data_IF_303526308527
#
_entry.id   IF_303526308527
#
_cell.length_a   1.000
_cell.length_b   1.000
_cell.length_c   1.000
_cell.angle_alpha   90.00
_cell.angle_beta   90.00
_cell.angle_gamma   90.00
#
_symmetry.space_group_name_H-M   'P 1'
#
loop_
_entity.id
_entity.type
_entity.pdbx_description
1 polymer ?
#
# COMPACT_ATOMS: atom_id res chain seq x y z
N UNK A 1 -8.76 -19.73 3.34
CA UNK A 1 -9.70 -20.07 4.15
C UNK A 1 -9.35 -18.28 5.38
N UNK A 2 -10.58 -18.13 4.72
CA UNK A 2 -10.92 -16.80 5.86
C UNK A 2 -11.48 -17.79 6.68
N UNK A 3 -10.63 -18.32 7.67
CA UNK A 3 -10.59 -18.94 8.83
C UNK A 3 -11.64 -17.90 10.15
N UNK A 4 -12.51 -18.23 9.64
CA UNK A 4 -13.71 -17.67 10.87
C UNK A 4 -12.80 -17.64 12.01
N UNK A 5 -11.83 -17.06 12.39
CA UNK A 5 -10.96 -17.10 13.97
C UNK A 5 -11.89 -17.45 14.88
N UNK A 6 -13.10 -17.37 14.97
CA UNK A 6 -14.24 -17.34 15.86
C UNK A 6 -15.66 -18.23 15.58
N UNK A 7 -14.76 -19.43 14.88
CA UNK A 7 -16.36 -20.51 14.91
C UNK A 7 -16.36 -21.39 15.77
N UNK A 8 -15.65 -21.42 16.45
CA UNK A 8 -15.43 -22.08 17.64
C UNK A 8 -15.59 -21.24 19.37
N UNK A 9 -15.81 -20.55 19.50
CA UNK A 9 -15.73 -19.71 20.26
C UNK A 9 -17.23 -19.27 20.17
N UNK A 10 -18.01 -20.20 21.67
CA UNK A 10 -19.10 -19.34 22.48
C UNK A 10 -19.00 -17.89 22.43
N UNK A 11 -19.28 -17.22 21.87
CA UNK A 11 -19.40 -15.81 21.95
C UNK A 11 -20.72 -15.49 21.89
N UNK A 12 -21.50 -15.49 22.96
CA UNK A 12 -22.85 -15.24 23.11
C UNK A 12 -23.32 -14.05 22.77
N UNK A 13 -22.95 -13.48 21.29
CA UNK A 13 -23.28 -12.59 20.54
C UNK A 13 -24.73 -12.57 20.57
N UNK A 14 -25.78 -12.22 21.25
CA UNK A 14 -27.27 -12.30 20.71
C UNK A 14 -27.22 -11.39 18.85
N UNK A 15 -27.54 -13.27 18.34
CA UNK A 15 -27.75 -12.56 16.77
C UNK A 15 -28.84 -11.52 16.96
N UNK A 16 -29.04 -10.17 16.89
CA UNK A 16 -29.96 -9.36 16.23
C UNK A 16 -29.45 -8.91 14.67
N UNK A 17 -30.15 -9.36 14.10
CA UNK A 17 -30.20 -9.04 11.93
C UNK A 17 -28.82 -7.82 11.86
N UNK A 18 -27.61 -8.23 11.95
CA UNK A 18 -26.23 -7.70 11.23
C UNK A 18 -25.34 -8.26 11.91
N UNK A 19 -24.05 -8.09 11.07
CA UNK A 19 -22.91 -8.19 11.89
C UNK A 19 -22.33 -7.20 12.69
N UNK A 20 -22.61 -7.20 13.99
CA UNK A 20 -22.26 -6.20 15.13
C UNK A 20 -20.76 -6.00 14.85
N UNK A 21 -20.63 -5.31 15.30
CA UNK A 21 -18.56 -4.93 15.18
C UNK A 21 -18.18 -5.03 16.80
N UNK A 22 -16.94 -5.66 16.96
CA UNK A 22 -16.27 -5.96 17.99
C UNK A 22 -14.76 -5.47 18.36
N UNK A 23 -14.75 -5.36 19.68
CA UNK A 23 -13.41 -5.69 19.81
C UNK A 23 -12.79 -6.61 20.44
N UNK A 24 -11.59 -7.19 20.64
CA UNK A 24 -10.66 -7.84 21.51
C UNK A 24 -9.50 -7.58 21.55
N UNK A 25 -9.54 -7.41 22.92
CA UNK A 25 -8.20 -7.29 23.87
C UNK A 25 -7.43 -8.34 24.21
N UNK A 26 -6.19 -8.44 23.94
CA UNK A 26 -4.93 -9.31 23.73
C UNK A 26 -3.76 -8.42 24.70
N UNK A 27 -3.54 -8.85 26.27
CA UNK A 27 -3.08 -8.17 27.23
C UNK A 27 -1.06 -8.85 27.24
N UNK A 28 -1.73 -10.55 26.77
CA UNK A 28 -0.48 -10.93 26.92
C UNK A 28 -0.62 -12.30 26.14
N UNK A 29 0.35 -12.65 24.65
CA UNK A 29 0.84 -14.07 23.87
C UNK A 29 1.66 -14.73 25.01
N UNK A 30 1.94 -15.44 24.85
CA UNK A 30 2.91 -16.76 25.65
C UNK A 30 2.93 -17.81 24.26
N UNK A 31 3.89 -18.39 24.75
CA UNK A 31 4.18 -20.16 23.69
C UNK A 31 3.06 -20.82 24.37
N UNK A 32 2.09 -20.92 23.38
CA UNK A 32 0.89 -21.91 24.04
C UNK A 32 1.04 -23.51 23.52
N UNK A 33 1.48 -23.33 22.69
CA UNK A 33 2.13 -24.90 21.69
C UNK A 33 3.76 -25.80 22.24
N UNK A 34 4.21 -24.62 22.66
CA UNK A 34 5.77 -25.00 22.93
C UNK A 34 6.69 -25.47 22.39
N UNK A 35 6.26 -24.43 20.76
CA UNK A 35 7.18 -25.08 20.08
C UNK A 35 8.73 -24.23 19.96
N UNK A 36 8.72 -23.40 20.75
CA UNK A 36 9.70 -22.31 21.52
C UNK A 36 9.89 -20.77 20.66
N UNK A 37 8.58 -21.31 19.44
CA UNK A 37 8.03 -19.33 19.19
C UNK A 37 6.58 -18.84 19.90
N UNK A 38 6.83 -17.49 19.73
CA UNK A 38 5.58 -16.98 19.89
C UNK A 38 4.91 -16.57 18.72
N UNK A 39 3.99 -16.97 17.89
CA UNK A 39 3.46 -16.45 16.59
C UNK A 39 1.80 -16.72 16.77
N UNK A 40 1.43 -16.57 15.12
CA UNK A 40 0.43 -17.18 15.06
C UNK A 40 -0.67 -18.11 15.58
N UNK A 41 0.07 -19.06 15.90
CA UNK A 41 -0.70 -20.52 16.01
C UNK A 41 -1.21 -20.19 17.99
N UNK A 42 -0.46 -19.23 18.67
CA UNK A 42 -0.39 -18.83 20.12
C UNK A 42 -1.61 -18.23 19.86
N UNK A 43 -1.40 -17.04 19.19
CA UNK A 43 -2.72 -15.65 19.27
C UNK A 43 -3.99 -16.89 18.60
N UNK A 44 -4.14 -17.93 18.02
CA UNK A 44 -5.03 -18.77 17.70
C UNK A 44 -5.61 -19.38 18.49
N UNK A 45 -4.71 -20.34 19.09
CA UNK A 45 -5.00 -20.80 20.67
C UNK A 45 -5.23 -20.12 22.02
N UNK A 46 -5.04 -18.58 21.73
CA UNK A 46 -5.61 -18.00 22.90
C UNK A 46 -7.11 -17.46 22.59
N UNK A 47 -7.27 -17.38 21.27
CA UNK A 47 -8.80 -16.95 20.68
C UNK A 47 -9.56 -18.22 21.14
N UNK A 48 -9.12 -19.20 20.69
CA UNK A 48 -9.96 -20.00 21.03
C UNK A 48 -10.35 -20.71 22.50
N UNK A 49 -9.33 -20.47 23.50
CA UNK A 49 -9.47 -20.45 25.15
C UNK A 49 -9.85 -19.60 25.99
N UNK A 50 -10.58 -18.17 25.12
CA UNK A 50 -11.22 -17.74 26.15
C UNK A 50 -10.88 -16.28 27.31
N UNK A 51 -9.53 -16.40 26.99
CA UNK A 51 -8.50 -15.84 27.85
C UNK A 51 -8.26 -14.35 27.30
N UNK A 52 -9.43 -13.93 26.69
CA UNK A 52 -9.70 -12.52 26.15
C UNK A 52 -10.78 -11.32 26.54
N UNK A 53 -10.53 -10.74 26.35
CA UNK A 53 -12.21 -9.43 26.52
C UNK A 53 -12.37 -8.93 25.38
N UNK A 54 -14.01 -10.12 24.93
CA UNK A 54 -14.07 -9.55 24.19
C UNK A 54 -15.32 -8.54 24.04
N UNK A 55 -15.41 -7.37 23.52
CA UNK A 55 -16.66 -6.24 24.15
C UNK A 55 -16.74 -5.84 22.22
N UNK A 56 -18.24 -5.57 22.58
CA UNK A 56 -19.10 -5.35 21.49
C UNK A 56 -19.03 -3.88 21.19
N UNK A 57 -18.64 -3.35 19.80
CA UNK A 57 -18.57 -1.95 19.65
C UNK A 57 -19.98 -1.44 20.25
N UNK A 58 -20.35 -0.09 20.61
CA UNK A 58 -21.79 0.31 20.13
C UNK A 58 -22.26 1.07 19.51
N UNK A 59 -20.86 1.68 18.43
CA UNK A 59 -21.81 1.75 16.85
C UNK A 59 -21.52 0.86 16.01
N UNK A 60 -21.17 1.17 14.35
CA UNK A 60 -21.20 0.14 13.21
C UNK A 60 -19.93 -0.07 13.39
N UNK A 61 -18.63 0.09 13.74
CA UNK A 61 -17.16 -0.31 13.39
C UNK A 61 -16.50 0.74 12.55
N UNK A 62 -17.14 1.67 11.58
CA UNK A 62 -16.80 3.02 10.86
C UNK A 62 -15.45 3.67 11.76
N UNK A 63 -14.22 3.70 11.29
CA UNK A 63 -12.77 4.12 11.63
C UNK A 63 -13.22 5.58 11.98
N UNK A 64 -14.12 6.32 11.79
CA UNK A 64 -14.44 7.73 11.67
C UNK A 64 -15.21 7.86 13.06
N UNK A 65 -15.78 7.01 13.73
CA UNK A 65 -16.72 7.30 15.04
C UNK A 65 -15.85 7.34 16.10
N UNK A 66 -16.75 8.03 16.77
CA UNK A 66 -15.89 8.51 18.21
C UNK A 66 -15.36 7.58 18.82
N UNK A 67 -15.92 6.32 18.80
CA UNK A 67 -15.37 5.20 19.43
C UNK A 67 -14.07 4.79 18.80
N UNK A 68 -14.48 3.90 17.42
CA UNK A 68 -13.03 3.80 16.52
C UNK A 68 -11.52 5.17 16.80
N UNK A 69 -11.96 5.99 17.10
CA UNK A 69 -10.96 7.19 17.02
C UNK A 69 -10.52 7.62 18.77
N UNK A 70 -11.34 7.16 19.95
CA UNK A 70 -10.81 6.79 20.90
C UNK A 70 -9.58 5.68 20.88
N UNK A 71 -10.18 4.63 20.36
CA UNK A 71 -9.03 3.31 19.97
C UNK A 71 -7.86 3.40 19.17
N UNK A 72 -8.00 4.80 18.68
CA UNK A 72 -7.22 5.03 17.30
C UNK A 72 -5.92 5.95 18.34
N UNK A 73 -6.30 7.03 18.90
CA UNK A 73 -5.52 7.11 20.14
C UNK A 73 -4.82 6.61 20.99
N UNK A 74 -5.15 5.60 21.39
CA UNK A 74 -4.49 4.61 22.43
C UNK A 74 -3.47 3.82 22.12
N UNK A 75 -3.74 3.74 20.37
CA UNK A 75 -2.49 3.07 19.90
C UNK A 75 -1.30 3.60 19.29
N UNK A 76 -0.17 2.82 19.55
CA UNK A 76 1.02 3.45 19.26
C UNK A 76 0.77 2.85 17.78
N UNK A 77 0.60 1.79 17.31
CA UNK A 77 1.02 1.24 15.68
C UNK A 77 -0.63 1.02 15.39
N UNK A 78 -0.72 1.42 14.07
CA UNK A 78 -2.09 0.88 13.70
C UNK A 78 -1.74 -0.71 12.04
N UNK A 79 -1.75 -1.20 12.34
CA UNK A 79 -1.75 -2.37 11.08
C UNK A 79 -3.33 -3.12 10.57
N UNK A 80 -3.64 -2.62 9.75
CA UNK A 80 -5.02 -2.85 8.84
C UNK A 80 -4.84 -3.09 7.55
N UNK A 81 -6.35 -3.65 6.67
CA UNK A 81 -6.40 -3.58 5.44
C UNK A 81 -7.92 -2.91 5.54
N UNK A 82 -7.42 -1.28 5.04
CA UNK A 82 -9.17 -0.54 5.04
C UNK A 82 -9.30 -0.47 3.52
N UNK A 83 -11.06 -0.22 4.13
CA UNK A 83 -11.62 -0.40 2.16
C UNK A 83 -10.55 0.43 1.63
N UNK A 84 -10.32 -0.30 0.15
CA UNK A 84 -9.53 0.53 -0.85
C UNK A 84 -10.65 1.88 -1.14
N UNK A 85 -11.70 2.17 -1.11
CA UNK A 85 -12.35 3.48 -1.53
C UNK A 85 -12.24 4.41 -0.53
N UNK A 86 -12.03 4.13 0.26
CA UNK A 86 -11.72 4.81 1.75
C UNK A 86 -10.17 5.22 1.95
N UNK A 87 -9.06 4.77 1.18
CA UNK A 87 -7.95 4.56 1.56
C UNK A 87 -7.56 5.87 1.87
N UNK A 88 -7.48 7.20 1.31
CA UNK A 88 -7.17 8.48 1.46
C UNK A 88 -7.79 9.11 2.56
N UNK A 89 -9.02 8.92 3.02
CA UNK A 89 -9.38 9.39 4.13
C UNK A 89 -9.06 8.93 5.69
N UNK A 90 -8.48 7.83 4.90
CA UNK A 90 -7.94 6.58 6.50
C UNK A 90 -6.58 7.23 6.45
N UNK A 91 -5.93 7.50 5.73
CA UNK A 91 -4.57 8.02 5.22
C UNK A 91 -4.35 9.27 6.43
N UNK A 92 -5.53 10.26 5.65
CA UNK A 92 -5.39 11.37 6.31
C UNK A 92 -5.43 11.31 8.27
N UNK A 93 -6.46 10.35 8.52
CA UNK A 93 -6.51 10.22 9.82
C UNK A 93 -5.73 9.84 10.50
N UNK A 94 -4.80 8.85 9.86
CA UNK A 94 -3.85 8.32 10.18
C UNK A 94 -2.76 9.49 10.71
N UNK A 95 -2.56 10.41 9.68
CA UNK A 95 -1.50 11.08 9.85
C UNK A 95 -1.96 12.71 10.87
N UNK A 96 -2.99 12.74 11.16
CA UNK A 96 -3.67 13.99 11.91
C UNK A 96 -3.40 13.61 13.10
N UNK A 97 -3.53 11.78 13.52
CA UNK A 97 -3.38 11.60 14.64
C UNK A 97 -1.91 11.23 14.58
N UNK A 98 -0.83 11.40 14.02
CA UNK A 98 0.22 11.05 14.24
C UNK A 98 0.27 9.67 14.63
N UNK A 99 0.08 8.76 13.61
CA UNK A 99 -0.17 7.31 14.08
C UNK A 99 1.20 6.70 12.82
N UNK A 100 1.93 5.78 14.04
CA UNK A 100 2.51 4.64 13.13
C UNK A 100 1.84 3.78 12.62
N UNK A 101 1.62 2.87 11.36
CA UNK A 101 0.89 2.54 10.63
C UNK A 101 1.88 1.49 9.58
N UNK A 102 1.22 0.56 9.36
CA UNK A 102 1.33 -0.38 8.00
C UNK A 102 -0.33 -0.71 7.69
N UNK A 103 -0.24 -0.72 6.77
CA UNK A 103 -1.77 -0.58 5.54
C UNK A 103 -1.77 -1.40 4.57
N UNK A 104 -3.01 -1.80 3.69
CA UNK A 104 -2.48 -2.20 2.93
C UNK A 104 -3.37 -1.28 2.04
N UNK A 105 -2.86 -1.10 0.52
CA UNK A 105 -3.46 -0.56 -0.29
C UNK A 105 -3.31 -0.97 -1.34
N UNK A 106 -4.05 -0.33 -2.45
CA UNK A 106 -3.97 -0.11 -4.08
C UNK A 106 -2.89 0.40 -4.82
N UNK A 107 -1.63 0.12 -5.43
CA UNK A 107 -0.52 0.49 -6.09
C UNK A 107 -1.41 2.20 -6.78
N UNK A 108 -2.12 1.91 -7.30
CA UNK A 108 -2.88 3.25 -7.62
C UNK A 108 -2.89 3.91 -6.98
N UNK A 109 -3.16 4.20 -5.78
CA UNK A 109 -2.91 5.32 -4.62
C UNK A 109 -1.79 5.71 -4.83
N UNK A 110 -0.59 5.65 -4.98
CA UNK A 110 0.49 5.92 -5.37
C UNK A 110 0.17 7.31 -6.20
N UNK A 111 -0.57 7.42 -7.02
CA UNK A 111 -1.07 8.88 -8.35
C UNK A 111 -2.21 9.40 -7.72
N UNK A 112 -2.70 9.54 -6.26
CA UNK A 112 -3.95 10.14 -5.44
C UNK A 112 -3.26 11.39 -4.97
N UNK A 113 -3.61 12.66 -5.61
CA UNK A 113 -3.36 14.27 -4.76
C UNK A 113 -2.91 13.97 -3.71
N UNK A 114 -3.84 12.92 -2.52
CA UNK A 114 -3.75 13.26 -1.31
C UNK A 114 -2.13 12.17 -0.76
N UNK A 115 -2.31 11.05 -1.53
CA UNK A 115 -1.07 10.22 -1.14
C UNK A 115 0.38 10.61 -2.10
N UNK A 116 0.61 11.25 -3.04
CA UNK A 116 1.50 11.02 -3.80
C UNK A 116 2.44 12.36 -2.89
N UNK A 117 1.59 13.15 -2.35
CA UNK A 117 2.62 14.66 -1.98
C UNK A 117 3.63 14.22 -0.18
N UNK A 118 2.51 13.23 0.27
CA UNK A 118 3.35 12.43 1.55
C UNK A 118 4.20 11.46 1.20
N UNK A 119 4.58 10.81 0.23
CA UNK A 119 5.29 10.06 -0.48
C UNK A 119 6.70 10.98 -1.11
N UNK A 120 6.35 12.21 -1.62
CA UNK A 120 7.27 13.11 -2.14
C UNK A 120 7.76 13.49 -0.82
N UNK A 121 7.58 14.17 0.00
CA UNK A 121 7.84 14.76 1.32
C UNK A 121 8.38 13.75 2.24
N UNK A 122 8.77 12.47 1.80
CA UNK A 122 8.87 11.25 3.36
C UNK A 122 8.71 10.94 3.93
N UNK A 123 7.45 11.85 3.98
CA UNK A 123 6.46 11.11 5.44
C UNK A 123 5.49 10.12 5.34
N UNK A 124 5.60 9.03 4.02
CA UNK A 124 5.24 7.56 4.21
C UNK A 124 5.67 6.89 2.84
N UNK A 125 5.77 5.75 3.16
CA UNK A 125 7.19 4.75 2.18
C UNK A 125 6.10 3.94 1.63
N UNK A 126 6.48 2.78 0.78
CA UNK A 126 5.83 1.59 0.36
C UNK A 126 6.59 0.51 1.12
N UNK A 127 6.21 -0.59 1.84
CA UNK A 127 7.11 -1.80 2.63
C UNK A 127 7.56 -2.41 1.56
N UNK A 128 8.57 -3.23 2.85
CA UNK A 128 9.55 -3.87 1.71
C UNK A 128 9.07 -5.64 0.94
N UNK A 129 7.90 -6.01 1.45
CA UNK A 129 7.58 -7.15 0.81
C UNK A 129 7.10 -7.43 0.02
N UNK A 130 6.03 -6.66 -1.12
CA UNK A 130 5.15 -6.73 -1.87
C UNK A 130 5.36 -5.91 -3.23
N UNK A 131 6.63 -6.36 -4.12
CA UNK A 131 7.17 -5.42 -4.99
C UNK A 131 6.33 -5.48 -5.86
N UNK A 132 6.05 -6.92 -6.52
CA UNK A 132 5.27 -7.08 -7.74
C UNK A 132 3.60 -6.45 -7.83
N UNK A 133 3.12 -6.06 -6.77
CA UNK A 133 1.88 -5.78 -6.46
C UNK A 133 0.72 -6.97 -6.70
N UNK A 134 1.16 -8.08 -7.38
CA UNK A 134 0.06 -9.15 -7.43
C UNK A 134 -0.22 -10.22 -6.22
N UNK A 135 -1.19 -10.29 -5.65
CA UNK A 135 -1.00 -11.65 -4.68
C UNK A 135 -2.22 -12.66 -5.11
N UNK A 136 -2.03 -13.69 -4.90
CA UNK A 136 -3.50 -15.12 -4.98
C UNK A 136 -3.69 -15.18 -3.22
N UNK A 137 -5.08 -14.88 -3.08
CA UNK A 137 -5.53 -15.68 -1.79
C UNK A 137 -6.54 -16.61 -2.10
N UNK A 138 -6.23 -17.45 -1.05
CA UNK A 138 -7.35 -18.42 -1.01
C UNK A 138 -8.69 -17.99 -0.60
N UNK A 139 -9.44 -18.61 -1.46
CA UNK A 139 -10.90 -17.89 -1.11
C UNK A 139 -12.01 -19.62 -0.58
N UNK A 140 -12.93 -19.24 0.29
CA UNK A 140 -13.56 -20.55 0.23
C UNK A 140 -14.59 -21.31 -0.97
N UNK A 141 -14.81 -22.39 -0.61
CA UNK A 141 -15.43 -23.03 -1.65
C UNK A 141 -16.78 -22.45 -2.02
N UNK A 142 -18.03 -21.60 -1.14
CA UNK A 142 -18.78 -21.08 -1.28
C UNK A 142 -18.81 -19.87 -1.36
N UNK A 143 -17.44 -18.86 -1.38
CA UNK A 143 -17.22 -17.63 -1.86
C UNK A 143 -17.58 -17.19 -3.68
N UNK A 144 -18.83 -16.57 -3.92
CA UNK A 144 -19.19 -16.75 -5.15
C UNK A 144 -18.00 -15.49 -6.09
N UNK A 145 -17.29 -16.14 -7.08
CA UNK A 145 -16.03 -15.06 -7.62
C UNK A 145 -17.07 -14.82 -8.96
N UNK A 146 -17.26 -13.25 -9.24
CA UNK A 146 -17.51 -12.87 -10.80
C UNK A 146 -16.69 -12.41 -11.93
N UNK A 147 -14.77 -12.57 -11.35
CA UNK A 147 -14.06 -12.27 -12.17
C UNK A 147 -13.19 -13.20 -12.56
N UNK A 148 -12.97 -12.85 -13.39
CA UNK A 148 -11.75 -13.83 -14.56
C UNK A 148 -10.53 -14.01 -13.94
N UNK A 149 -10.16 -14.05 -12.56
CA UNK A 149 -9.05 -13.96 -11.77
C UNK A 149 -8.97 -14.91 -10.88
N UNK A 150 -10.24 -16.07 -11.26
CA UNK A 150 -10.32 -17.41 -10.30
C UNK A 150 -9.61 -18.09 -10.61
N UNK A 151 -8.50 -18.87 -9.89
CA UNK A 151 -8.17 -20.25 -10.60
C UNK A 151 -8.00 -21.00 -9.20
N UNK A 152 -8.00 -22.19 -9.51
CA UNK A 152 -8.20 -23.73 -9.09
C UNK A 152 -7.13 -24.59 -9.53
N UNK A 153 -6.15 -24.98 -7.99
CA UNK A 153 -5.06 -25.79 -8.24
C UNK A 153 -5.49 -27.19 -8.42
N UNK A 154 -4.82 -28.24 -8.44
CA UNK A 154 -4.66 -29.45 -8.69
C UNK A 154 -5.65 -30.14 -7.50
N UNK A 155 -5.36 -29.66 -6.19
CA UNK A 155 -6.37 -30.22 -5.23
C UNK A 155 -7.64 -29.31 -5.00
N UNK A 156 -8.25 -29.09 -5.88
CA UNK A 156 -9.56 -28.23 -5.79
C UNK A 156 -9.82 -26.74 -5.21
N UNK A 157 -8.31 -26.61 -4.90
CA UNK A 157 -8.64 -25.39 -3.72
C UNK A 157 -8.53 -24.31 -4.81
N UNK A 158 -9.52 -23.23 -4.32
CA UNK A 158 -9.85 -22.22 -5.02
C UNK A 158 -8.68 -20.75 -4.82
N UNK A 159 -8.19 -20.19 -5.95
CA UNK A 159 -7.96 -19.11 -5.32
C UNK A 159 -8.53 -17.71 -6.24
N UNK A 160 -7.91 -16.90 -5.79
CA UNK A 160 -8.43 -15.09 -6.51
C UNK A 160 -7.24 -14.53 -6.33
N UNK A 161 -7.04 -14.28 -7.49
CA UNK A 161 -5.62 -13.23 -7.57
C UNK A 161 -6.06 -11.95 -7.87
N UNK A 162 -5.47 -10.55 -6.69
CA UNK A 162 -5.88 -9.34 -6.73
C UNK A 162 -4.41 -9.01 -6.97
N UNK A 163 -4.96 -7.27 -7.57
CA UNK A 163 -3.92 -6.95 -8.68
C UNK A 163 -3.46 -5.66 -8.24
N UNK A 164 -1.96 -5.48 -8.02
CA UNK A 164 -1.58 -4.13 -7.34
C UNK A 164 -1.89 -3.81 -5.91
N UNK A 165 -1.78 -5.10 -4.94
CA UNK A 165 -1.65 -4.48 -3.79
C UNK A 165 -0.19 -3.90 -2.96
N UNK A 166 -0.22 -3.14 -1.93
CA UNK A 166 1.05 -2.87 -1.64
C UNK A 166 0.64 -2.38 -0.45
N UNK A 167 1.57 -2.38 0.24
CA UNK A 167 1.86 -2.25 2.08
C UNK A 167 2.11 -0.34 1.82
N UNK A 168 1.54 0.51 2.52
CA UNK A 168 2.04 1.70 2.95
C UNK A 168 2.19 1.61 4.38
N UNK A 169 3.35 2.61 4.34
CA UNK A 169 3.82 2.71 6.47
C UNK A 169 4.77 4.10 6.19
N UNK A 170 5.07 4.35 7.26
CA UNK A 170 5.67 5.35 8.20
C UNK A 170 6.26 4.74 8.94
N UNK A 171 6.98 3.76 8.91
CA UNK A 171 7.89 2.99 10.24
C UNK A 171 8.83 2.52 8.98
N UNK A 172 10.20 2.93 9.84
CA UNK A 172 11.27 2.80 8.90
C UNK A 172 11.78 1.61 9.11
N UNK A 173 12.40 0.98 8.00
CA UNK A 173 12.91 -0.14 7.53
C UNK A 173 14.66 0.07 6.53
N UNK A 174 15.72 -1.01 7.00
CA UNK A 174 17.05 -0.98 6.73
C UNK A 174 16.72 -0.47 4.87
N UNK A 175 16.38 -1.29 4.41
CA UNK A 175 16.32 -1.82 2.76
C UNK A 175 15.66 -0.51 2.15
N UNK A 176 15.42 0.44 3.04
CA UNK A 176 14.87 1.83 1.85
C UNK A 176 15.85 2.80 2.36
N UNK A 177 16.88 2.42 2.82
CA UNK A 177 18.21 2.88 2.79
C UNK A 177 19.11 2.35 1.41
N UNK A 178 19.17 1.51 1.12
CA UNK A 178 20.40 0.75 0.65
C UNK A 178 20.07 1.77 -1.14
N UNK A 179 21.14 1.77 -1.90
CA UNK A 179 21.18 2.50 -2.85
C UNK A 179 21.18 1.67 -4.36
N UNK A 180 20.56 2.61 -4.92
CA UNK A 180 19.79 2.19 -6.24
C UNK A 180 21.64 1.91 -7.18
N UNK A 181 22.08 0.23 -7.26
CA UNK A 181 23.29 0.57 -8.20
C UNK A 181 22.46 0.79 -9.90
N UNK A 182 23.41 1.77 -10.08
CA UNK A 182 23.12 2.50 -11.49
C UNK A 182 24.48 2.24 -12.57
N UNK A 183 23.68 1.90 -13.55
CA UNK A 183 25.20 1.08 -14.57
C UNK A 183 24.61 1.59 -16.00
N UNK A 184 23.97 1.53 -16.30
CA UNK A 184 23.12 2.82 -17.39
C UNK A 184 23.76 4.05 -17.54
N UNK A 185 24.44 4.24 -18.88
CA UNK A 185 24.92 5.33 -19.03
C UNK A 185 23.74 6.09 -20.26
N UNK A 186 23.84 7.60 -19.87
CA UNK A 186 23.12 8.28 -21.03
C UNK A 186 23.42 8.56 -22.16
N UNK A 187 22.39 8.12 -23.31
CA UNK A 187 22.09 8.50 -24.67
C UNK A 187 21.09 9.45 -25.20
N UNK A 188 21.13 9.92 -26.19
CA UNK A 188 19.85 10.67 -26.09
C UNK A 188 19.15 9.30 -27.14
N UNK A 189 19.31 8.79 -27.92
CA UNK A 189 18.78 7.58 -28.22
C UNK A 189 17.71 6.74 -27.61
N UNK A 190 18.11 5.97 -26.54
CA UNK A 190 17.79 5.16 -25.70
C UNK A 190 16.90 6.29 -24.55
N UNK A 191 17.00 7.40 -24.19
CA UNK A 191 16.46 8.14 -23.25
C UNK A 191 15.78 9.04 -23.83
N UNK A 192 14.52 9.09 -24.57
CA UNK A 192 14.18 10.09 -25.60
C UNK A 192 12.96 11.26 -24.46
N UNK A 193 13.03 12.44 -24.94
CA UNK A 193 12.66 13.19 -24.01
C UNK A 193 11.08 13.22 -24.31
N UNK A 194 10.45 13.59 -23.01
CA UNK A 194 8.87 14.45 -23.41
C UNK A 194 8.70 15.54 -24.44
N UNK A 195 7.74 15.21 -24.61
CA UNK A 195 6.81 16.52 -25.69
C UNK A 195 6.84 17.64 -25.24
N UNK A 196 6.22 17.09 -24.03
CA UNK A 196 5.40 18.20 -22.97
C UNK A 196 6.01 18.56 -21.95
N UNK A 197 7.08 17.82 -20.96
CA UNK A 197 7.94 18.06 -20.07
C UNK A 197 9.37 18.46 -20.16
N UNK A 198 10.03 19.04 -19.68
CA UNK A 198 11.51 18.91 -20.06
C UNK A 198 12.00 17.63 -18.87
N UNK A 199 11.87 16.62 -19.06
CA UNK A 199 12.81 15.37 -18.73
C UNK A 199 12.77 14.74 -19.59
N UNK A 200 13.87 13.44 -19.22
CA UNK A 200 13.87 12.25 -20.16
C UNK A 200 12.81 10.93 -19.43
N UNK A 201 12.45 10.01 -20.66
CA UNK A 201 11.93 9.04 -19.88
C UNK A 201 12.59 7.77 -19.62
N UNK A 202 12.60 7.33 -18.62
CA UNK A 202 13.50 6.09 -18.21
C UNK A 202 12.31 4.82 -18.10
N UNK A 203 12.05 3.83 -19.09
CA UNK A 203 11.12 2.93 -19.04
C UNK A 203 11.24 2.00 -17.90
N UNK A 204 12.27 1.63 -17.39
CA UNK A 204 12.70 0.91 -16.12
C UNK A 204 13.33 1.37 -14.72
N UNK A 205 13.17 0.88 -13.69
CA UNK A 205 14.02 2.04 -12.67
C UNK A 205 15.68 1.34 -12.76
N UNK A 206 15.64 0.20 -13.16
CA UNK A 206 17.35 -0.35 -13.55
C UNK A 206 17.87 0.10 -14.16
N UNK A 207 17.23 1.22 -15.30
CA UNK A 207 17.84 1.64 -16.72
C UNK A 207 18.56 3.27 -16.32
N UNK A 208 18.15 3.97 -14.84
CA UNK A 208 18.45 5.04 -14.57
C UNK A 208 19.86 5.38 -14.93
N UNK A 209 20.30 6.15 -15.56
CA UNK A 209 21.53 5.75 -16.38
C UNK A 209 22.34 7.22 -15.14
N UNK A 210 23.69 6.22 -14.57
CA UNK A 210 24.56 6.86 -13.97
C UNK A 210 25.06 8.61 -13.73
N UNK A 211 25.67 9.03 -15.45
CA UNK A 211 26.17 9.91 -15.72
C UNK A 211 24.71 11.17 -16.43
N UNK A 212 23.36 11.21 -16.14
CA UNK A 212 22.85 12.29 -16.19
C UNK A 212 22.40 12.79 -14.99
N UNK A 213 22.09 14.19 -14.84
CA UNK A 213 22.10 14.99 -13.79
C UNK A 213 20.42 15.73 -13.93
N UNK A 214 20.16 15.60 -15.13
CA UNK A 214 18.49 16.10 -15.22
C UNK A 214 17.42 15.38 -14.85
N UNK A 215 16.33 16.02 -15.18
CA UNK A 215 15.07 15.44 -14.68
C UNK A 215 14.54 13.88 -15.51
N UNK A 216 14.05 13.24 -14.64
CA UNK A 216 13.99 11.63 -15.13
C UNK A 216 12.72 11.77 -14.64
N UNK A 217 11.37 10.92 -15.60
CA UNK A 217 10.71 10.57 -15.82
C UNK A 217 10.57 8.68 -15.66
N UNK A 218 10.44 8.12 -14.66
CA UNK A 218 10.73 7.06 -13.96
C UNK A 218 9.09 6.56 -14.26
N UNK A 219 9.30 4.63 -13.71
CA UNK A 219 7.49 3.76 -13.75
C UNK A 219 7.13 3.88 -12.05
N UNK A 220 6.09 3.80 -11.42
CA UNK A 220 5.32 4.19 -10.25
C UNK A 220 6.42 2.96 -9.54
N UNK A 221 6.46 1.81 -10.24
CA UNK A 221 7.52 0.48 -9.61
C UNK A 221 9.09 1.23 -8.97
N UNK A 222 9.51 2.56 -9.02
CA UNK A 222 10.60 3.04 -9.10
C UNK A 222 9.98 3.22 -7.25
N UNK A 223 9.42 3.24 -6.58
CA UNK A 223 8.58 3.74 -5.21
C UNK A 223 9.77 2.28 -4.48
N UNK A 224 9.40 1.11 -5.20
CA UNK A 224 9.85 -0.58 -4.56
C UNK A 224 11.52 0.22 -4.30
N UNK A 225 12.02 0.32 -4.97
CA UNK A 225 13.76 0.76 -4.84
C UNK A 225 14.22 2.50 -4.21
N UNK A 226 13.56 3.06 -3.77
CA UNK A 226 13.44 4.53 -3.63
C UNK A 226 14.20 4.53 -2.06
N UNK A 227 14.83 5.27 -2.53
CA UNK A 227 16.21 5.54 -1.23
C UNK A 227 16.16 7.71 -1.58
N UNK A 228 15.87 7.97 -0.20
CA UNK A 228 15.72 9.60 -0.47
C UNK A 228 16.72 10.25 0.03
N UNK A 229 17.88 9.69 -0.29
CA UNK A 229 19.08 10.26 0.21
C UNK A 229 19.70 10.19 -1.07
N UNK A 230 19.32 9.21 -2.33
CA UNK A 230 20.07 8.78 -3.73
C UNK A 230 18.89 9.98 -4.54
N UNK A 231 18.04 9.77 -4.06
CA UNK A 231 16.97 10.84 -5.24
C UNK A 231 16.44 11.92 -4.39
N UNK A 232 15.80 12.65 -5.66
CA UNK A 232 14.90 13.42 -4.98
C UNK A 232 13.63 13.66 -6.37
N UNK A 233 12.62 13.39 -5.61
CA UNK A 233 11.28 12.95 -6.10
C UNK A 233 10.65 15.00 -6.57
N UNK A 234 10.26 14.63 -7.69
CA UNK A 234 9.99 16.41 -8.40
C UNK A 234 8.23 16.45 -8.07
N UNK A 235 7.74 15.06 -9.00
CA UNK A 235 7.01 15.65 -9.33
C UNK A 235 6.03 13.82 -9.49
N UNK A 236 4.56 14.38 -10.16
CA UNK A 236 3.74 13.01 -10.60
C UNK A 236 3.25 13.77 -12.00
N UNK A 237 3.63 12.96 -12.93
CA UNK A 237 3.45 13.34 -14.52
C UNK A 237 2.31 12.77 -15.25
N UNK A 238 1.12 12.86 -15.54
CA UNK A 238 0.45 11.79 -16.69
C UNK A 238 -0.26 12.55 -17.58
N UNK A 239 -1.41 12.85 -17.55
CA UNK A 239 -2.43 13.62 -18.39
C UNK A 239 -2.03 15.22 -17.65
N UNK A 240 -1.93 15.53 -16.00
CA UNK A 240 -1.42 16.54 -15.28
C UNK A 240 -0.05 16.26 -14.44
N UNK A 241 0.44 17.36 -14.23
CA UNK A 241 0.95 17.47 -12.92
C UNK A 241 0.07 17.14 -11.56
N UNK A 242 0.67 16.24 -10.45
CA UNK A 242 -0.04 16.07 -9.51
C UNK A 242 -0.21 17.19 -8.47
N UNK A 243 1.41 17.89 -8.57
CA UNK A 243 1.55 18.47 -7.38
C UNK A 243 1.29 20.55 -7.83
N UNK A 244 0.88 20.29 -9.45
CA UNK A 244 0.63 22.11 -9.94
C UNK A 244 -0.70 21.60 -10.52
N UNK A 245 -1.84 21.50 -9.69
CA UNK A 245 -3.79 21.58 -10.25
C UNK A 245 -3.96 22.69 -10.86
N UNK A 246 -3.05 23.93 -11.30
CA UNK A 246 -3.12 25.17 -12.12
C UNK A 246 -2.39 24.81 -13.67
N UNK A 247 -1.63 23.74 -13.69
CA UNK A 247 -0.82 23.46 -15.31
C UNK A 247 -1.61 22.04 -15.81
N UNK A 248 -2.77 21.93 -15.95
CA UNK A 248 -3.92 21.47 -16.67
C UNK A 248 -3.68 21.84 -17.96
N UNK A 249 -2.80 21.68 -18.65
CA UNK A 249 -2.63 22.23 -20.13
C UNK A 249 -4.15 22.10 -21.09
N UNK A 250 -4.25 23.16 -21.52
CA UNK A 250 -5.53 24.15 -21.98
C UNK A 250 -5.62 23.07 -23.24
N UNK A 251 -4.51 22.56 -23.87
CA UNK A 251 -4.83 21.52 -25.31
C UNK A 251 -5.18 20.10 -25.29
N UNK A 252 -4.98 20.01 -23.69
CA UNK A 252 -5.80 18.20 -23.41
C UNK A 252 -4.40 17.40 -23.64
N UNK A 253 -3.32 17.44 -23.77
CA UNK A 253 -2.24 16.83 -24.18
C UNK A 253 -1.30 16.38 -22.83
N UNK A 254 -1.04 15.13 -22.61
CA UNK A 254 -0.74 14.55 -21.96
C UNK A 254 0.89 15.35 -21.50
N UNK A 255 1.32 15.15 -20.30
CA UNK A 255 2.84 15.53 -20.09
C UNK A 255 3.79 14.44 -20.12
N UNK A 256 3.26 13.51 -20.05
CA UNK A 256 3.68 12.04 -20.01
C UNK A 256 4.08 11.52 -21.85
N UNK A 257 4.10 12.82 -22.72
CA UNK A 257 4.35 11.99 -24.08
C UNK A 257 5.40 11.97 -24.86
N UNK A 258 5.56 11.14 -25.65
CA UNK A 258 6.75 11.11 -26.44
C UNK A 258 6.49 11.14 -28.10
N UNK A 259 7.05 11.69 -28.84
CA UNK A 259 6.75 11.47 -30.07
C UNK A 259 5.09 11.67 -30.34
N UNK A 260 4.49 11.87 -29.72
CA UNK A 260 2.95 11.87 -29.90
C UNK A 260 2.11 11.21 -29.13
N UNK A 261 2.89 10.06 -28.61
CA UNK A 261 2.24 9.01 -28.20
C UNK A 261 2.26 9.39 -26.43
N UNK A 262 1.08 9.05 -25.87
CA UNK A 262 1.26 8.65 -24.43
C UNK A 262 1.97 8.02 -23.73
N UNK A 263 1.99 8.32 -22.66
CA UNK A 263 3.14 7.36 -22.04
C UNK A 263 1.95 7.24 -20.21
N UNK A 264 2.25 6.35 -19.75
CA UNK A 264 1.74 5.76 -18.52
C UNK A 264 2.01 7.00 -17.76
N UNK A 265 1.14 6.99 -16.07
CA UNK A 265 2.43 8.10 -15.61
C UNK A 265 3.28 7.69 -14.76
N UNK A 266 4.26 9.12 -14.46
CA UNK A 266 5.51 8.84 -14.89
C UNK A 266 5.89 9.54 -12.97
N UNK A 267 6.70 9.15 -12.18
CA UNK A 267 7.34 9.95 -11.27
C UNK A 267 8.61 11.16 -11.80
N UNK A 268 8.39 12.34 -11.36
CA UNK A 268 10.08 12.98 -12.25
C UNK A 268 10.77 13.01 -10.72
N UNK A 269 12.04 12.34 -11.32
CA UNK A 269 13.20 12.41 -10.04
C UNK A 269 14.44 13.11 -10.65
N UNK A 270 15.30 13.31 -9.80
CA UNK A 270 16.55 13.80 -10.19
C UNK A 270 17.41 13.16 -8.96
N UNK A 271 18.35 12.91 -9.29
CA UNK A 271 19.82 12.23 -8.35
C UNK A 271 20.52 13.57 -7.36
N UNK A 272 20.41 13.01 -6.19
CA UNK A 272 21.66 14.09 -5.42
C UNK A 272 22.65 13.45 -5.78
N UNK A 273 23.30 14.60 -5.91
CA UNK A 273 24.98 15.16 -6.01
C UNK A 273 25.23 14.70 -4.50
#
# INVERSE_FOLDING_TARGET
MQLSLFDNAEIVVKKENGKQPYKIEITEVQDYNADGAVDLADVEYLLKNKKNVLSILDGDGDFRSQECIKLLKEADIVVTNPPFSLFREYVAQLMEYDKKFIIIGNQNAITYKEIFPLLKNDQIWLGNSIHSGDREFRIPDNYEVRSKSLRVDENGVRYIRVVGVRWYTNIDYKERHENLILYKTYSAEDYPKYDNYDAINVDKTVDIPVDYDGLMGVPITFFDKYNPSQFEIIDGIGRYSILDNENTRKDGKYLSMINGVAKYFRIIIKKRG
#
